data_IF_181363149922
#
_entry.id   IF_181363149922
#
_cell.length_a   1.000
_cell.length_b   1.000
_cell.length_c   1.000
_cell.angle_alpha   90.00
_cell.angle_beta   90.00
_cell.angle_gamma   90.00
#
_symmetry.space_group_name_H-M   'P 1'
#
loop_
_entity.id
_entity.type
_entity.pdbx_description
1 polymer ?
#
# COMPACT_ATOMS: atom_id res chain seq x y z
N UNK A 1 -58.08 -27.67 -9.18
CA UNK A 1 -57.79 -27.17 -10.48
C UNK A 1 -58.04 -26.05 -10.35
N UNK A 2 -56.31 -26.02 -10.44
CA UNK A 2 -55.66 -24.27 -10.30
C UNK A 2 -54.56 -24.06 -11.27
N UNK A 3 -54.50 -23.86 -12.37
CA UNK A 3 -53.75 -23.53 -13.58
C UNK A 3 -52.63 -23.09 -13.26
N UNK A 4 -51.48 -23.78 -14.06
CA UNK A 4 -50.09 -23.04 -13.88
C UNK A 4 -50.05 -22.46 -14.89
N UNK A 5 -49.59 -21.26 -14.86
CA UNK A 5 -48.91 -20.06 -15.59
C UNK A 5 -47.43 -20.48 -15.92
N UNK A 6 -46.94 -20.76 -17.07
CA UNK A 6 -45.65 -20.63 -17.67
C UNK A 6 -44.93 -18.91 -17.79
N UNK A 7 -44.21 -18.77 -16.90
CA UNK A 7 -43.30 -17.34 -17.26
C UNK A 7 -42.37 -17.89 -18.52
N UNK A 8 -42.54 -17.51 -19.71
CA UNK A 8 -40.89 -16.94 -20.66
C UNK A 8 -40.02 -16.18 -19.95
N UNK A 9 -38.75 -16.66 -20.25
CA UNK A 9 -37.84 -16.04 -20.00
C UNK A 9 -37.29 -14.83 -21.13
N UNK A 10 -36.83 -13.56 -20.38
CA UNK A 10 -36.47 -12.30 -21.72
C UNK A 10 -34.95 -12.65 -21.39
N UNK A 11 -33.94 -13.64 -22.42
CA UNK A 11 -32.78 -12.81 -21.54
C UNK A 11 -32.87 -11.47 -21.71
N UNK A 12 -31.70 -10.74 -20.76
CA UNK A 12 -30.88 -10.00 -20.89
C UNK A 12 -29.79 -10.00 -22.05
N UNK A 13 -29.72 -9.33 -22.49
CA UNK A 13 -27.64 -9.78 -23.23
C UNK A 13 -27.20 -8.26 -22.97
N UNK A 14 -25.95 -9.65 -21.78
CA UNK A 14 -25.05 -8.83 -21.54
C UNK A 14 -24.37 -7.72 -22.38
N UNK A 15 -24.52 -6.31 -22.64
CA UNK A 15 -23.37 -5.60 -23.09
C UNK A 15 -21.67 -6.35 -22.87
N UNK A 16 -21.28 -6.25 -23.88
CA UNK A 16 -19.73 -6.57 -23.84
C UNK A 16 -19.37 -4.92 -23.37
N UNK A 17 -18.71 -5.18 -22.29
CA UNK A 17 -18.00 -3.56 -22.51
C UNK A 17 -17.04 -3.80 -23.07
N UNK A 18 -16.80 -2.80 -24.26
CA UNK A 18 -16.03 -2.45 -25.10
C UNK A 18 -14.55 -2.39 -24.43
N UNK A 19 -13.36 -2.68 -25.28
CA UNK A 19 -12.05 -2.26 -24.50
C UNK A 19 -11.47 -0.69 -23.64
N UNK A 20 -11.73 -0.28 -22.75
CA UNK A 20 -11.54 0.54 -21.81
C UNK A 20 -9.81 1.14 -22.73
N UNK A 21 -9.60 2.12 -23.06
CA UNK A 21 -8.60 2.64 -23.26
C UNK A 21 -7.53 2.23 -23.00
N UNK A 22 -6.77 1.62 -24.10
CA UNK A 22 -5.29 0.90 -24.19
C UNK A 22 -4.62 1.96 -22.98
N UNK A 23 -4.61 1.77 -21.82
CA UNK A 23 -3.00 1.95 -20.85
C UNK A 23 -2.25 0.63 -21.66
N UNK A 24 -0.63 1.13 -22.44
CA UNK A 24 0.25 0.62 -22.41
C UNK A 24 0.84 0.00 -21.90
N UNK A 25 0.65 -1.58 -21.39
CA UNK A 25 1.13 -2.49 -20.48
C UNK A 25 2.82 -2.13 -21.48
N UNK A 26 3.14 -1.51 -19.85
CA UNK A 26 4.88 -1.47 -19.30
C UNK A 26 5.53 -2.87 -19.44
N UNK A 27 6.56 -3.31 -20.24
CA UNK A 27 7.30 -4.62 -19.90
C UNK A 27 7.60 -4.36 -18.18
N UNK A 28 7.76 -5.06 -17.87
CA UNK A 28 8.58 -5.83 -16.34
C UNK A 28 10.27 -5.42 -16.76
N UNK A 29 10.85 -4.95 -18.01
CA UNK A 29 11.71 -4.65 -18.36
C UNK A 29 11.76 -2.79 -18.07
N UNK A 30 10.92 -2.32 -18.14
CA UNK A 30 10.52 -0.76 -17.80
C UNK A 30 9.53 -0.14 -17.32
N UNK A 31 9.17 -1.44 -16.17
CA UNK A 31 8.63 -1.11 -15.12
C UNK A 31 8.97 -0.21 -13.73
N UNK A 32 8.77 1.04 -13.25
CA UNK A 32 9.78 2.04 -12.48
C UNK A 32 9.34 1.89 -11.47
N UNK A 33 8.80 0.84 -10.51
CA UNK A 33 9.28 0.15 -9.34
C UNK A 33 10.48 -0.72 -9.18
N UNK A 34 10.63 -1.27 -10.73
CA UNK A 34 11.46 -2.58 -11.16
C UNK A 34 13.17 -2.46 -9.71
N UNK A 35 13.31 -1.24 -10.23
CA UNK A 35 14.96 -1.03 -8.90
C UNK A 35 14.44 -1.13 -7.13
N UNK A 36 13.27 -1.09 -7.33
CA UNK A 36 12.95 -0.60 -5.89
C UNK A 36 11.75 -1.65 -4.97
N UNK A 37 11.64 -3.17 -5.92
CA UNK A 37 10.62 -3.99 -5.35
C UNK A 37 11.54 -5.01 -5.69
N UNK A 38 10.71 -6.45 -5.36
CA UNK A 38 11.55 -7.69 -5.46
C UNK A 38 12.17 -8.06 -6.86
N UNK A 39 11.57 -7.19 -7.32
CA UNK A 39 11.67 -7.37 -9.14
C UNK A 39 13.45 -6.71 -9.15
N UNK A 40 14.31 -5.98 -8.39
CA UNK A 40 15.36 -5.58 -8.59
C UNK A 40 16.38 -6.68 -8.37
N UNK A 41 16.17 -7.78 -7.92
CA UNK A 41 16.95 -8.76 -7.92
C UNK A 41 17.37 -9.60 -9.07
N UNK A 42 15.87 -9.88 -9.99
CA UNK A 42 16.25 -10.42 -11.38
C UNK A 42 16.89 -9.64 -12.16
N UNK A 43 17.23 -10.79 -13.01
CA UNK A 43 17.99 -10.56 -14.13
C UNK A 43 16.96 -10.83 -15.56
N UNK A 44 17.43 -10.14 -17.00
CA UNK A 44 16.63 -9.82 -17.75
C UNK A 44 15.77 -10.69 -18.22
N UNK A 45 16.43 -12.34 -18.15
CA UNK A 45 16.07 -13.14 -18.49
C UNK A 45 14.38 -13.69 -17.92
N UNK A 46 15.02 -13.78 -16.39
CA UNK A 46 14.40 -13.68 -15.00
C UNK A 46 12.87 -12.78 -15.31
N UNK A 47 13.16 -11.46 -15.65
CA UNK A 47 11.72 -10.73 -15.59
C UNK A 47 11.26 -11.29 -16.65
N UNK A 48 11.51 -11.86 -17.67
CA UNK A 48 10.49 -12.52 -18.63
C UNK A 48 9.73 -13.78 -18.04
N UNK A 49 10.36 -14.53 -17.19
CA UNK A 49 9.70 -15.50 -17.12
C UNK A 49 8.77 -14.71 -15.68
N UNK A 50 9.16 -13.84 -14.88
CA UNK A 50 7.66 -13.18 -14.09
C UNK A 50 6.77 -12.39 -14.65
N UNK A 51 7.17 -12.07 -15.68
CA UNK A 51 5.92 -10.83 -16.69
C UNK A 51 5.11 -12.24 -17.31
N UNK A 52 5.28 -13.39 -17.56
CA UNK A 52 3.94 -14.42 -17.63
C UNK A 52 3.56 -14.62 -16.55
N UNK A 53 3.89 -14.39 -15.50
CA UNK A 53 3.40 -15.01 -14.35
C UNK A 53 2.31 -14.35 -13.86
N UNK A 54 2.73 -12.44 -14.13
CA UNK A 54 2.22 -11.53 -14.04
C UNK A 54 0.60 -11.09 -14.00
N UNK A 55 -0.42 -10.77 -13.61
CA UNK A 55 -1.89 -10.15 -13.64
C UNK A 55 -1.67 -8.87 -13.26
N UNK A 56 -1.86 -7.66 -14.26
CA UNK A 56 -2.13 -6.61 -13.98
C UNK A 56 -3.66 -5.92 -13.48
N UNK A 57 -3.57 -5.67 -12.40
CA UNK A 57 -4.98 -5.34 -11.45
C UNK A 57 -4.78 -3.39 -11.27
N UNK A 58 -6.09 -3.31 -12.25
CA UNK A 58 -6.44 -1.29 -11.23
C UNK A 58 -7.44 -1.66 -10.27
N UNK A 59 -7.16 -0.82 -9.39
CA UNK A 59 -8.49 -0.85 -7.81
C UNK A 59 -8.78 0.88 -8.27
N UNK A 60 -9.93 1.12 -8.22
CA UNK A 60 -10.53 2.16 -8.18
C UNK A 60 -10.15 2.20 -6.43
N UNK A 61 -10.48 3.52 -6.31
CA UNK A 61 -10.03 3.89 -4.35
C UNK A 61 -11.32 3.96 -3.68
N UNK A 62 -10.75 3.27 -2.75
CA UNK A 62 -11.51 2.17 -1.47
C UNK A 62 -12.21 0.93 -1.86
N UNK A 63 -11.39 0.62 -3.22
CA UNK A 63 -11.64 -1.00 -3.72
C UNK A 63 -11.04 -1.42 -2.58
N UNK A 64 -11.14 -2.85 -2.50
CA UNK A 64 -10.53 -3.83 -1.40
C UNK A 64 -9.80 -4.97 -2.20
N UNK A 65 -8.65 -5.15 -1.91
CA UNK A 65 -7.76 -6.14 -2.89
C UNK A 65 -7.74 -7.00 -2.47
N UNK A 66 -8.21 -7.61 -0.70
CA UNK A 66 -8.65 -8.56 0.35
C UNK A 66 -8.84 -8.41 1.46
N UNK A 67 -9.29 -9.47 2.17
CA UNK A 67 -9.96 -9.01 3.72
C UNK A 67 -9.12 -10.17 4.16
N UNK A 68 -8.88 -9.41 6.27
CA UNK A 68 -8.56 -10.16 6.88
C UNK A 68 -9.37 -12.09 6.96
N UNK A 69 -8.30 -13.03 6.80
CA UNK A 69 -8.80 -14.09 6.89
C UNK A 69 -9.27 -14.90 5.71
N UNK A 70 -9.40 -13.76 4.41
CA UNK A 70 -9.57 -14.74 2.97
C UNK A 70 -8.24 -15.66 2.70
N UNK A 71 -8.60 -16.29 1.66
CA UNK A 71 -7.56 -17.45 1.59
C UNK A 71 -6.51 -16.90 0.63
N UNK A 72 -5.18 -16.81 1.44
CA UNK A 72 -3.95 -16.29 0.95
C UNK A 72 -3.66 -16.80 -0.51
N UNK A 73 -4.41 -16.74 -1.88
CA UNK A 73 -3.86 -17.53 -3.09
C UNK A 73 -3.25 -16.49 -4.06
N UNK A 74 -3.02 -15.66 -3.71
CA UNK A 74 -2.31 -14.29 -4.27
C UNK A 74 -1.21 -13.25 -3.24
N UNK A 75 -0.38 -13.11 -4.41
CA UNK A 75 0.87 -11.64 -3.86
C UNK A 75 0.95 -10.89 -4.16
N UNK A 76 1.06 -9.58 -4.01
CA UNK A 76 1.11 -8.33 -5.18
C UNK A 76 2.44 -7.44 -4.85
N UNK A 77 3.19 -7.20 -6.02
CA UNK A 77 3.32 -5.79 -5.71
C UNK A 77 3.13 -4.56 -6.13
N UNK A 78 2.75 -3.45 -5.48
CA UNK A 78 1.85 -2.54 -5.51
C UNK A 78 2.99 -1.37 -6.42
N UNK A 79 2.45 -1.21 -8.08
CA UNK A 79 3.33 -0.47 -8.94
C UNK A 79 2.96 0.98 -8.75
N UNK A 80 1.63 1.16 -8.89
CA UNK A 80 1.09 2.98 -8.37
C UNK A 80 0.45 3.20 -7.49
N UNK A 81 -0.18 4.13 -7.17
CA UNK A 81 -0.95 4.48 -6.37
C UNK A 81 -0.53 3.88 -4.82
N UNK A 82 -1.39 3.94 -3.76
CA UNK A 82 -1.40 3.65 -1.90
C UNK A 82 -2.36 2.22 -1.62
N UNK A 83 -1.92 1.47 -0.79
CA UNK A 83 -3.03 0.52 -0.61
C UNK A 83 -2.79 0.82 0.82
N UNK A 84 -3.41 0.99 2.07
CA UNK A 84 -3.67 0.84 3.37
C UNK A 84 -3.99 -0.89 3.68
N UNK A 85 -2.98 -1.14 4.69
CA UNK A 85 -3.42 -2.26 5.41
C UNK A 85 -4.21 -1.87 7.06
N UNK A 86 -4.96 -2.77 7.18
CA UNK A 86 -5.76 -2.53 8.39
C UNK A 86 -6.14 -3.71 9.31
N UNK A 87 -6.47 -3.44 9.86
CA UNK A 87 -7.33 -4.82 11.07
C UNK A 87 -8.63 -3.90 11.79
N UNK A 88 -9.76 -4.95 11.45
CA UNK A 88 -11.25 -4.39 11.99
C UNK A 88 -10.77 -5.30 13.60
N UNK A 89 -11.12 -3.69 15.09
CA UNK A 89 -11.32 -4.63 16.15
C UNK A 89 -12.60 -5.14 15.93
N UNK A 90 -12.69 -5.71 17.55
CA UNK A 90 -14.36 -6.58 17.63
C UNK A 90 -15.30 -5.59 18.01
N UNK A 91 -15.19 -4.40 18.13
CA UNK A 91 -16.19 -3.05 18.56
C UNK A 91 -16.08 -2.19 17.13
N UNK A 92 -15.60 -3.24 15.74
CA UNK A 92 -15.84 -2.24 14.93
C UNK A 92 -15.47 -0.98 14.65
N UNK A 93 -13.66 -0.46 15.79
CA UNK A 93 -13.24 0.28 15.11
C UNK A 93 -12.12 -0.14 14.14
N UNK A 94 -11.29 0.47 13.31
CA UNK A 94 -10.45 0.19 12.39
C UNK A 94 -8.82 0.90 13.10
N UNK A 95 -7.92 -0.38 13.25
CA UNK A 95 -6.87 0.06 13.32
C UNK A 95 -5.83 -0.17 11.99
N UNK A 96 -5.41 0.81 11.58
CA UNK A 96 -4.32 1.04 10.48
C UNK A 96 -2.99 0.58 11.07
N UNK A 97 -2.40 -0.84 10.22
CA UNK A 97 -1.11 -1.36 10.26
C UNK A 97 0.18 -0.85 9.88
N UNK A 98 -0.61 -0.29 8.24
CA UNK A 98 0.60 0.49 7.53
C UNK A 98 0.21 0.96 6.03
N UNK A 99 0.69 1.53 5.09
CA UNK A 99 0.32 2.06 4.02
C UNK A 99 1.89 1.28 2.97
N UNK A 100 1.42 0.49 2.12
CA UNK A 100 1.97 -0.12 1.07
C UNK A 100 2.15 0.93 -0.21
N UNK A 101 3.08 1.19 -0.19
CA UNK A 101 3.63 2.79 -1.93
C UNK A 101 4.08 1.69 -2.90
N UNK A 102 3.89 2.51 -4.23
CA UNK A 102 4.78 1.46 -5.21
C UNK A 102 6.35 1.23 -4.72
N UNK A 103 6.10 -0.23 -5.18
CA UNK A 103 7.67 -1.05 -5.00
C UNK A 103 7.76 -1.60 -3.47
N UNK A 104 6.45 -1.62 -2.69
CA UNK A 104 5.99 -2.85 -1.99
C UNK A 104 5.13 -3.91 -2.33
N UNK A 105 5.19 -5.04 -1.34
CA UNK A 105 5.16 -6.16 -1.87
C UNK A 105 4.48 -6.63 -0.66
N UNK A 106 3.41 -7.21 -0.79
CA UNK A 106 1.84 -7.45 0.05
C UNK A 106 1.49 -9.15 -0.32
N UNK A 107 1.16 -9.71 0.58
CA UNK A 107 0.63 -11.62 0.91
C UNK A 107 2.49 -11.81 1.05
N UNK A 108 3.05 -11.72 1.47
CA UNK A 108 4.63 -12.66 1.94
C UNK A 108 4.33 -13.59 2.79
N UNK A 109 3.82 -13.30 3.44
CA UNK A 109 3.06 -14.17 5.29
C UNK A 109 2.84 -15.34 4.69
N UNK A 110 3.81 -16.85 5.10
CA UNK A 110 3.36 -17.68 4.75
C UNK A 110 2.52 -18.49 5.48
N UNK A 111 1.26 -17.62 6.03
CA UNK A 111 0.28 -18.25 6.15
C UNK A 111 -0.90 -18.59 5.16
N UNK A 112 -1.59 -19.40 5.66
CA UNK A 112 -2.66 -19.60 4.92
C UNK A 112 -3.78 -18.75 4.14
N UNK A 113 -3.74 -17.90 5.12
CA UNK A 113 -4.57 -16.90 5.54
C UNK A 113 -4.35 -15.19 5.43
N UNK A 114 -5.03 -14.18 4.37
CA UNK A 114 -3.90 -13.08 4.78
C UNK A 114 -4.39 -12.36 6.23
N UNK A 115 -3.53 -11.77 6.84
CA UNK A 115 -3.70 -11.57 8.68
C UNK A 115 -4.03 -10.36 8.32
N UNK A 116 -4.57 -9.20 7.40
CA UNK A 116 -5.39 -8.00 7.71
C UNK A 116 -6.19 -7.59 6.42
N UNK A 117 -7.09 -6.90 6.24
CA UNK A 117 -7.56 -6.16 5.12
C UNK A 117 -6.32 -5.03 4.52
N UNK A 118 -7.04 -5.19 2.91
CA UNK A 118 -6.00 -4.26 2.08
C UNK A 118 -7.04 -3.42 1.20
N UNK A 119 -6.89 -2.31 1.13
CA UNK A 119 -7.78 -1.65 0.40
C UNK A 119 -7.06 -0.32 -0.25
N UNK A 120 -7.37 0.13 -1.69
CA UNK A 120 -6.74 1.55 -2.48
C UNK A 120 -7.15 2.52 -1.62
N UNK A 121 -6.10 3.14 -1.66
CA UNK A 121 -6.40 4.80 -0.79
C UNK A 121 -6.93 6.08 -1.93
N UNK A 122 -6.14 5.49 -3.26
CA UNK A 122 -6.57 6.58 -4.40
C UNK A 122 -6.52 5.21 -5.56
N UNK A 123 -6.58 5.64 -6.89
CA UNK A 123 -6.32 4.92 -7.62
C UNK A 123 -5.25 4.18 -8.06
N UNK A 124 -4.89 2.96 -7.58
CA UNK A 124 -3.85 2.02 -7.57
C UNK A 124 -3.91 0.47 -8.52
N UNK A 125 -2.52 0.80 -8.88
CA UNK A 125 -2.32 -0.14 -9.63
C UNK A 125 -1.45 -1.02 -9.12
N UNK A 126 -1.41 -2.71 -9.16
CA UNK A 126 -0.40 -4.16 -8.48
C UNK A 126 -0.20 -5.11 -9.55
N UNK A 127 0.76 -5.21 -9.78
CA UNK A 127 1.28 -6.70 -10.14
C UNK A 127 0.68 -7.86 -9.37
N UNK A 128 -0.50 -8.69 -9.93
CA UNK A 128 -0.81 -9.77 -9.29
C UNK A 128 -0.08 -11.24 -9.38
N UNK A 129 0.30 -11.73 -8.47
CA UNK A 129 0.67 -13.09 -8.66
C UNK A 129 -0.27 -14.42 -8.24
N UNK A 130 -0.24 -15.52 -8.72
CA UNK A 130 -0.98 -16.50 -7.80
C UNK A 130 0.50 -17.05 -6.94
N UNK A 131 -0.02 -17.29 -5.58
CA UNK A 131 1.19 -17.65 -5.03
C UNK A 131 2.06 -19.13 -5.19
N UNK A 132 1.23 -19.73 -5.78
CA UNK A 132 1.99 -21.62 -6.05
C UNK A 132 2.89 -20.62 -7.05
N UNK A 133 2.67 -20.24 -8.07
CA UNK A 133 3.58 -20.07 -9.43
C UNK A 133 4.34 -19.08 -8.86
N UNK A 134 4.37 -18.56 -8.40
CA UNK A 134 5.55 -17.46 -7.23
C UNK A 134 6.24 -18.00 -6.21
N UNK A 135 5.60 -19.05 -5.63
CA UNK A 135 6.81 -19.80 -4.57
C UNK A 135 7.47 -20.92 -5.36
N UNK A 136 7.03 -21.35 -6.72
CA UNK A 136 8.00 -22.19 -7.41
C UNK A 136 9.20 -21.22 -7.98
N UNK A 137 8.77 -19.91 -8.64
CA UNK A 137 9.64 -19.54 -9.21
C UNK A 137 10.65 -18.69 -8.45
N UNK A 138 10.31 -18.68 -6.84
CA UNK A 138 11.34 -17.77 -5.92
C UNK A 138 12.17 -19.34 -5.39
N UNK A 139 11.70 -20.54 -5.50
CA UNK A 139 12.52 -21.59 -4.83
C UNK A 139 13.45 -21.86 -5.80
N UNK A 140 13.23 -21.79 -7.59
CA UNK A 140 14.51 -21.78 -8.00
C UNK A 140 15.30 -20.61 -8.40
N UNK A 141 15.24 -19.89 -7.23
CA UNK A 141 16.04 -18.86 -7.56
C UNK A 141 16.48 -17.89 -6.01
N UNK A 142 17.42 -18.46 -5.41
CA UNK A 142 17.92 -18.32 -4.22
C UNK A 142 18.18 -16.80 -4.02
N UNK A 143 18.59 -15.51 -4.94
CA UNK A 143 18.88 -14.81 -5.12
C UNK A 143 17.81 -13.93 -4.99
N UNK A 144 16.37 -14.04 -5.40
CA UNK A 144 15.22 -13.44 -5.22
C UNK A 144 14.64 -13.59 -3.51
N UNK A 145 15.03 -15.17 -3.36
CA UNK A 145 14.73 -15.24 -2.04
C UNK A 145 15.50 -14.69 -0.87
N UNK A 146 16.48 -14.52 -0.94
CA UNK A 146 17.50 -13.69 -0.01
C UNK A 146 17.08 -11.87 -0.28
N UNK A 147 16.81 -11.50 -1.45
CA UNK A 147 16.02 -9.66 -1.65
C UNK A 147 14.09 -10.15 -0.75
N UNK A 148 13.32 -11.16 -0.90
CA UNK A 148 12.56 -11.24 -0.01
C UNK A 148 12.60 -11.25 1.03
N UNK A 149 13.48 -12.11 1.95
CA UNK A 149 13.94 -11.64 2.99
C UNK A 149 14.16 -10.57 4.01
N UNK A 150 14.94 -9.83 3.01
CA UNK A 150 15.93 -8.79 3.32
C UNK A 150 14.50 -7.84 3.64
N UNK A 151 13.43 -7.82 2.56
CA UNK A 151 12.13 -7.17 2.66
C UNK A 151 11.81 -7.58 4.10
N UNK A 152 11.32 -8.54 4.34
CA UNK A 152 10.46 -9.28 5.69
C UNK A 152 11.21 -8.77 6.72
N UNK A 153 12.97 -8.86 6.77
CA UNK A 153 13.44 -7.94 7.69
C UNK A 153 13.17 -6.52 7.81
N UNK A 154 13.09 -5.98 6.97
CA UNK A 154 12.42 -4.29 7.01
C UNK A 154 11.24 -4.23 7.21
N UNK A 155 10.46 -5.12 6.34
CA UNK A 155 9.16 -4.66 7.51
C UNK A 155 8.67 -5.00 8.95
N UNK A 156 9.63 -5.81 9.64
CA UNK A 156 9.49 -6.29 11.03
C UNK A 156 10.05 -5.01 11.82
N UNK A 157 11.15 -4.60 10.79
CA UNK A 157 12.36 -3.01 11.59
C UNK A 157 11.12 -2.19 11.87
N UNK A 158 10.27 -1.75 10.55
CA UNK A 158 9.04 -1.03 10.69
C UNK A 158 8.21 -1.76 12.07
N UNK A 159 7.69 -2.55 11.57
CA UNK A 159 6.72 -3.02 12.56
C UNK A 159 7.14 -2.36 13.94
N UNK A 160 8.53 -2.60 14.46
CA UNK A 160 9.11 -2.55 16.01
C UNK A 160 8.89 -0.83 16.26
N UNK A 161 9.48 -0.05 15.21
CA UNK A 161 9.44 1.80 15.14
C UNK A 161 7.70 1.63 15.38
N UNK A 162 6.69 1.35 14.97
CA UNK A 162 5.50 1.88 15.33
C UNK A 162 4.98 1.57 16.44
N UNK A 163 5.48 -0.09 16.92
CA UNK A 163 4.71 0.09 18.48
C UNK A 163 5.73 0.76 19.30
N UNK A 164 7.00 1.38 19.03
CA UNK A 164 7.65 2.59 20.00
C UNK A 164 6.79 3.89 20.00
N UNK A 165 6.47 4.11 18.37
CA UNK A 165 5.84 5.10 17.64
C UNK A 165 4.62 5.29 18.42
N UNK A 166 3.78 4.29 18.71
CA UNK A 166 2.47 4.03 19.76
C UNK A 166 2.34 4.19 20.94
N UNK A 167 3.02 3.72 21.50
CA UNK A 167 3.29 3.71 22.92
C UNK A 167 3.78 4.93 23.93
N UNK A 168 4.71 5.51 23.24
CA UNK A 168 5.82 6.72 24.46
C UNK A 168 5.98 7.47 23.66
N UNK A 169 5.38 8.26 22.23
CA UNK A 169 5.64 9.40 21.38
C UNK A 169 4.35 10.49 21.72
N UNK A 170 4.71 11.52 21.82
CA UNK A 170 3.23 12.78 21.53
C UNK A 170 2.78 12.65 20.33
N UNK A 171 1.69 13.51 20.51
CA UNK A 171 0.92 13.49 19.34
C UNK A 171 1.86 14.21 18.09
N UNK A 172 2.31 15.38 18.50
CA UNK A 172 3.16 16.12 17.73
C UNK A 172 4.60 15.20 17.14
N UNK A 173 5.29 14.26 17.83
CA UNK A 173 6.54 13.54 17.51
C UNK A 173 6.10 12.21 16.78
N UNK A 174 4.38 11.94 17.21
CA UNK A 174 3.89 11.05 16.33
C UNK A 174 3.93 11.29 14.94
N UNK A 175 3.03 12.70 14.24
CA UNK A 175 2.82 13.47 13.05
C UNK A 175 4.33 13.50 12.77
N UNK A 176 5.06 13.81 13.20
CA UNK A 176 6.20 14.24 12.85
C UNK A 176 6.84 12.73 12.19
N UNK A 177 7.38 11.83 13.07
CA UNK A 177 8.04 10.67 12.64
C UNK A 177 7.27 10.35 11.43
N UNK A 178 5.98 10.12 11.06
CA UNK A 178 4.93 9.90 10.19
C UNK A 178 5.57 10.43 8.97
N UNK A 179 5.73 11.70 8.60
CA UNK A 179 5.86 12.55 8.01
C UNK A 179 6.71 12.64 7.78
N UNK A 180 8.38 12.48 7.90
CA UNK A 180 9.48 12.13 7.97
C UNK A 180 9.44 10.43 7.34
N UNK A 181 8.93 9.38 8.04
CA UNK A 181 9.15 8.06 7.18
C UNK A 181 8.33 8.46 6.00
N UNK A 182 6.88 8.23 5.80
CA UNK A 182 6.61 9.17 4.53
C UNK A 182 7.88 9.69 3.61
N UNK A 183 8.26 10.81 3.52
CA UNK A 183 9.22 11.16 2.59
C UNK A 183 10.13 10.45 2.81
N UNK A 184 10.67 9.49 3.59
CA UNK A 184 11.96 8.59 3.11
C UNK A 184 11.55 7.44 2.43
N UNK A 185 10.60 6.79 2.58
CA UNK A 185 9.78 6.01 1.31
C UNK A 185 9.03 6.07 -0.01
N UNK A 186 8.67 7.71 -0.08
CA UNK A 186 8.52 8.05 -1.31
C UNK A 186 9.94 8.54 -2.17
N UNK A 187 10.69 9.20 -1.37
CA UNK A 187 12.21 9.54 -2.22
C UNK A 187 13.14 8.21 -2.61
N UNK A 188 12.53 6.76 -2.31
CA UNK A 188 12.89 5.34 -3.04
C UNK A 188 12.47 5.96 -4.36
N UNK A 189 11.36 6.17 -5.10
CA UNK A 189 10.86 6.57 -6.39
C UNK A 189 11.13 7.77 -7.00
N UNK A 190 11.10 8.58 -6.47
CA UNK A 190 11.45 10.24 -7.26
C UNK A 190 12.74 11.03 -6.79
N UNK A 191 13.68 10.75 -5.70
CA UNK A 191 14.44 11.02 -4.96
C UNK A 191 13.74 12.17 -3.63
N UNK A 192 14.59 12.52 -3.15
CA UNK A 192 14.40 13.43 -1.48
C UNK A 192 13.54 15.00 -2.53
N UNK A 193 12.37 15.31 -1.58
CA UNK A 193 11.33 16.06 -2.09
C UNK A 193 11.37 16.65 -0.59
N UNK A 194 11.25 17.85 -0.62
CA UNK A 194 10.51 19.12 0.15
C UNK A 194 8.93 18.71 0.75
N UNK A 195 8.34 18.50 -0.81
CA UNK A 195 6.87 18.17 -0.83
C UNK A 195 6.45 16.47 -0.42
N UNK A 196 6.02 16.16 0.40
CA UNK A 196 5.23 14.73 0.55
C UNK A 196 3.73 14.81 0.63
N UNK A 197 3.72 14.36 -0.71
CA UNK A 197 1.95 13.41 -0.95
C UNK A 197 1.80 12.68 -0.13
N UNK A 198 0.64 13.56 0.76
CA UNK A 198 -0.41 12.34 1.75
C UNK A 198 -1.66 12.17 1.23
N UNK A 199 -1.97 10.87 0.31
CA UNK A 199 -2.84 10.63 -0.87
C UNK A 199 -3.76 9.96 0.15
N UNK A 200 -3.43 9.48 1.43
CA UNK A 200 -4.12 9.36 2.49
C UNK A 200 -5.03 9.83 3.34
N UNK A 201 -6.61 10.16 4.04
CA UNK A 201 -6.99 10.86 4.70
C UNK A 201 -6.85 11.16 6.00
N UNK A 202 -6.94 12.22 6.28
CA UNK A 202 -6.36 12.73 7.65
C UNK A 202 -7.27 11.69 9.21
N UNK A 203 -8.67 10.86 8.84
CA UNK A 203 -9.00 9.57 9.28
C UNK A 203 -8.01 8.48 9.31
N UNK A 204 -7.01 8.39 8.10
CA UNK A 204 -6.43 7.01 7.79
C UNK A 204 -5.37 7.34 8.44
N UNK A 205 -4.65 8.75 8.86
CA UNK A 205 -3.40 8.82 9.45
C UNK A 205 -3.83 8.44 10.95
N UNK A 206 -5.27 9.48 11.80
CA UNK A 206 -5.76 9.44 12.70
C UNK A 206 -5.33 7.74 13.26
N UNK A 207 -5.79 7.04 12.54
CA UNK A 207 -6.07 5.36 12.37
C UNK A 207 -4.84 5.23 12.78
N UNK A 208 -4.04 4.99 11.98
CA UNK A 208 -2.29 4.55 11.74
C UNK A 208 -2.05 5.12 13.34
N UNK A 209 -1.88 6.18 13.79
CA UNK A 209 -1.32 7.06 14.86
C UNK A 209 -1.38 6.73 15.72
N UNK A 210 -2.83 6.30 15.98
CA UNK A 210 -3.79 5.75 17.39
C UNK A 210 -4.21 7.21 17.74
N UNK A 211 -4.68 8.13 17.17
CA UNK A 211 -4.88 9.29 17.54
C UNK A 211 -6.39 9.75 17.01
N UNK A 212 -7.08 10.74 17.42
CA UNK A 212 -8.26 11.32 16.80
C UNK A 212 -7.84 12.30 15.96
N UNK A 213 -8.86 12.14 14.88
CA UNK A 213 -8.57 12.72 13.50
C UNK A 213 -8.47 14.69 14.22
N UNK A 214 -8.98 14.84 15.18
CA UNK A 214 -9.40 16.62 15.50
C UNK A 214 -7.25 16.63 16.17
N UNK A 215 -7.20 15.60 16.65
CA UNK A 215 -5.72 16.08 17.41
C UNK A 215 -4.70 15.85 16.31
N UNK A 216 -4.90 15.05 14.96
CA UNK A 216 -4.05 15.12 14.20
C UNK A 216 -4.04 16.69 13.27
N UNK A 217 -5.57 17.08 12.99
CA UNK A 217 -6.08 18.28 12.62
C UNK A 217 -5.02 19.53 13.02
N UNK A 218 -5.61 19.16 14.50
CA UNK A 218 -4.35 20.35 15.25
C UNK A 218 -3.27 20.29 15.53
N UNK A 219 -2.80 18.92 15.25
CA UNK A 219 -1.20 18.97 15.34
C UNK A 219 -0.40 19.69 13.91
N UNK A 220 -1.03 19.42 12.80
CA UNK A 220 -0.38 19.45 11.51
C UNK A 220 -0.70 21.41 11.37
N UNK A 221 -2.25 21.75 11.82
CA UNK A 221 -2.21 23.02 12.07
C UNK A 221 -1.38 24.04 12.95
N UNK A 222 -0.50 23.58 13.70
CA UNK A 222 0.53 24.11 15.22
C UNK A 222 1.75 24.14 14.28
N UNK A 223 1.84 22.84 13.71
CA UNK A 223 3.11 23.03 12.88
C UNK A 223 3.40 23.41 11.61
N UNK A 224 2.07 23.66 11.01
CA UNK A 224 2.09 25.46 9.59
C UNK A 224 2.36 26.54 10.57
N UNK A 225 2.06 26.89 11.81
CA UNK A 225 1.61 28.16 12.40
C UNK A 225 3.30 28.28 13.03
N UNK A 226 3.93 27.46 13.31
CA UNK A 226 5.37 27.35 13.84
C UNK A 226 6.34 27.39 12.11
N UNK A 227 5.69 27.25 11.01
CA UNK A 227 6.40 27.13 10.12
C UNK A 227 7.42 25.97 9.81
N UNK A 228 7.06 25.03 10.63
CA UNK A 228 7.93 24.12 10.38
C UNK A 228 7.18 23.00 8.97
N UNK A 229 6.00 23.44 8.67
CA UNK A 229 5.40 22.59 7.38
C UNK A 229 4.69 23.74 7.03
N UNK A 230 4.05 23.74 5.73
CA UNK A 230 3.01 24.24 4.81
C UNK A 230 2.05 23.03 4.14
N UNK A 231 0.80 23.19 4.66
CA UNK A 231 -0.29 22.38 4.08
C UNK A 231 -0.69 22.73 2.54
N UNK A 232 -0.68 21.65 1.11
CA UNK A 232 -0.67 22.05 -0.05
C UNK A 232 -1.92 21.38 -0.31
N UNK A 233 -2.77 21.09 -1.03
CA UNK A 233 -3.80 19.99 -1.85
C UNK A 233 -3.68 18.65 -1.37
N UNK A 234 -2.37 18.29 -1.71
CA UNK A 234 -2.19 17.22 -2.24
C UNK A 234 -1.56 16.09 -1.24
N UNK A 235 -1.02 17.28 0.28
CA UNK A 235 0.35 16.81 1.13
C UNK A 235 0.81 17.84 1.66
N UNK A 236 2.38 17.87 2.13
CA UNK A 236 2.51 18.54 3.70
C UNK A 236 3.68 18.98 2.66
N UNK A 237 4.34 20.35 2.22
CA UNK A 237 5.61 20.67 2.51
C UNK A 237 6.50 21.13 3.29
N UNK A 238 7.65 20.09 3.57
CA UNK A 238 8.45 20.71 4.56
C UNK A 238 9.29 22.31 4.93
N UNK A 239 8.81 22.98 5.69
CA UNK A 239 9.97 24.28 5.68
C UNK A 239 11.10 24.25 6.62
N UNK A 240 10.89 23.51 7.04
CA UNK A 240 11.89 23.08 8.23
C UNK A 240 12.20 21.75 8.20
N UNK A 241 12.97 21.42 7.07
CA UNK A 241 13.34 19.45 7.55
C UNK A 241 14.10 19.49 9.02
N UNK A 242 15.22 20.07 9.42
CA UNK A 242 15.96 19.54 11.01
C UNK A 242 14.70 19.52 11.82
N UNK A 243 13.87 20.76 11.69
CA UNK A 243 13.18 20.83 12.98
C UNK A 243 12.20 19.87 13.27
N UNK A 244 11.46 19.34 12.04
CA UNK A 244 11.04 18.11 11.57
C UNK A 244 11.59 16.53 11.73
N UNK A 245 12.90 16.51 12.08
CA UNK A 245 13.71 15.51 11.75
C UNK A 245 14.20 15.09 13.88
N UNK A 246 14.27 16.21 14.23
CA UNK A 246 14.24 16.79 15.51
C UNK A 246 13.15 16.06 16.43
N UNK A 247 11.99 16.27 16.08
CA UNK A 247 10.66 15.63 16.96
C UNK A 247 10.42 14.44 15.79
N UNK A 248 10.44 13.91 15.03
CA UNK A 248 11.03 13.09 14.82
C UNK A 248 11.52 11.77 15.00
N UNK A 249 12.19 11.77 15.97
CA UNK A 249 13.92 11.79 16.76
C UNK A 249 13.35 11.38 18.42
N UNK A 250 12.40 11.69 18.87
CA UNK A 250 12.12 11.78 19.86
C UNK A 250 12.61 12.28 20.88
#
# INVERSE_FOLDING_TARGET
MIAARKATGAGRGGKAAGPSCCQAYESCLDCKVRLISVCAALANDELREIEILAQHDTLEAKQTLFLQNDPADAVYNVTDGVVRLYKLLPDGRRQIVGFALPGDFLGLAMTERYGFCADAVDSTSVCRFARDAFSRFVDQKPHVLRRLHAFATHELSLAHDQMLLLGRRTAEEKVAAFLIGLRQRWARLSGLSVTIPLPMSRQDIADFLGLTIETVSRTLSRLAREKAIVIVPDGVRLLNPGRMEELASG
#
